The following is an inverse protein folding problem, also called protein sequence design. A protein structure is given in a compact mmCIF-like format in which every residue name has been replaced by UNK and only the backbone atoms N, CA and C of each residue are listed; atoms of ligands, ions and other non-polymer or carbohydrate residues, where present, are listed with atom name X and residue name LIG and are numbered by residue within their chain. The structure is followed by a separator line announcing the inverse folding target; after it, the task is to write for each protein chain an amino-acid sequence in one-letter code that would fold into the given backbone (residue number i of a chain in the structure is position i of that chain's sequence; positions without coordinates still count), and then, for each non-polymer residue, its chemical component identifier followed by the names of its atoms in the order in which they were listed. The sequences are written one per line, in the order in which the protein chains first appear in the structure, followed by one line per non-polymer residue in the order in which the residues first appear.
data_IF_789107143793
#
_entry.id   IF_789107143793
#
_cell.length_a   1.000
_cell.length_b   1.000
_cell.length_c   1.000
_cell.angle_alpha   90.00
_cell.angle_beta   90.00
_cell.angle_gamma   90.00
#
_symmetry.space_group_name_H-M   'P 1'
#
loop_
_entity.id
_entity.type
_entity.pdbx_description
1 polymer ?
#
# COMPACT_ATOMS: atom_id res chain seq x y z
N UNK A 1 -30.59 -34.81 -8.46
CA UNK A 1 -29.87 -33.94 -9.31
C UNK A 1 -29.52 -33.89 -9.97
N UNK A 2 -30.12 -33.09 -11.58
CA UNK A 2 -29.33 -32.57 -12.57
C UNK A 2 -28.03 -32.73 -12.68
N UNK A 3 -27.24 -32.83 -13.67
CA UNK A 3 -26.00 -32.88 -13.91
C UNK A 3 -25.68 -31.22 -14.36
N UNK A 4 -26.59 -30.69 -15.14
CA UNK A 4 -26.66 -28.73 -14.98
C UNK A 4 -26.52 -28.41 -13.41
N UNK A 5 -27.28 -28.72 -12.61
CA UNK A 5 -26.94 -27.92 -11.26
C UNK A 5 -25.84 -28.11 -10.33
N UNK A 6 -25.48 -29.57 -10.83
CA UNK A 6 -23.96 -30.32 -10.31
C UNK A 6 -22.67 -28.74 -10.77
N UNK A 7 -22.89 -28.42 -11.79
CA UNK A 7 -21.92 -28.08 -12.92
C UNK A 7 -22.09 -26.42 -12.11
N UNK A 8 -23.74 -26.12 -11.86
CA UNK A 8 -23.82 -24.62 -11.65
C UNK A 8 -23.43 -24.70 -10.26
N UNK A 9 -23.62 -25.41 -9.48
CA UNK A 9 -23.18 -25.19 -7.57
C UNK A 9 -21.35 -25.21 -7.53
N UNK A 10 -21.15 -26.11 -8.53
CA UNK A 10 -19.29 -26.11 -8.34
C UNK A 10 -18.53 -24.66 -9.30
N UNK A 11 -19.44 -24.11 -9.96
CA UNK A 11 -19.06 -22.75 -10.70
C UNK A 11 -19.45 -21.59 -9.48
N UNK A 12 -20.22 -21.80 -8.43
CA UNK A 12 -20.96 -20.75 -8.02
C UNK A 12 -19.80 -20.89 -6.95
N UNK A 13 -19.80 -22.00 -6.22
CA UNK A 13 -18.65 -22.31 -4.90
C UNK A 13 -16.88 -21.84 -5.60
N UNK A 14 -16.52 -22.02 -6.92
CA UNK A 14 -15.19 -21.31 -7.25
C UNK A 14 -14.98 -19.62 -7.06
N UNK A 15 -16.26 -19.40 -7.37
CA UNK A 15 -16.27 -17.94 -7.50
C UNK A 15 -16.12 -17.64 -5.84
N UNK A 16 -16.58 -17.90 -5.16
CA UNK A 16 -16.85 -17.75 -3.85
C UNK A 16 -15.79 -18.18 -3.11
N UNK A 17 -14.89 -19.25 -3.17
CA UNK A 17 -13.91 -19.67 -2.88
C UNK A 17 -12.45 -18.39 -3.63
N UNK A 18 -12.39 -17.81 -4.80
CA UNK A 18 -11.65 -16.70 -4.98
C UNK A 18 -11.70 -15.68 -4.44
N UNK A 19 -10.85 -15.46 -3.55
CA UNK A 19 -10.28 -14.22 -3.36
C UNK A 19 -11.25 -13.03 -2.70
N UNK A 20 -11.87 -13.26 -1.48
CA UNK A 20 -12.70 -12.45 -0.02
C UNK A 20 -10.97 -11.57 0.49
N UNK A 21 -10.71 -10.88 0.19
CA UNK A 21 -9.53 -9.87 0.43
C UNK A 21 -10.31 -9.34 2.43
N UNK A 22 -9.57 -9.90 3.05
CA UNK A 22 -10.17 -9.38 4.73
C UNK A 22 -10.10 -7.90 4.57
N UNK A 23 -11.98 -7.73 4.88
CA UNK A 23 -11.79 -6.21 5.34
C UNK A 23 -11.57 -5.70 6.07
N UNK A 24 -10.91 -4.33 6.42
CA UNK A 24 -10.32 -3.69 7.43
C UNK A 24 -11.95 -2.94 8.32
N UNK A 25 -11.96 -3.18 9.87
CA UNK A 25 -13.12 -2.31 10.44
C UNK A 25 -13.20 -1.10 9.73
N UNK A 26 -12.61 -0.05 9.62
CA UNK A 26 -12.91 1.21 8.73
C UNK A 26 -11.93 1.01 7.65
N UNK A 27 -11.83 2.03 6.71
CA UNK A 27 -11.10 2.61 5.92
C UNK A 27 -10.18 3.33 6.14
N UNK A 28 -8.94 3.21 5.87
CA UNK A 28 -7.74 3.91 6.57
C UNK A 28 -7.67 5.11 5.16
N UNK A 29 -7.70 6.19 5.49
CA UNK A 29 -6.92 7.17 4.82
C UNK A 29 -5.08 7.69 5.23
N UNK A 30 -4.26 7.18 4.75
CA UNK A 30 -3.32 7.75 4.89
C UNK A 30 -3.26 9.25 5.31
N UNK A 31 -3.59 10.35 4.82
CA UNK A 31 -3.37 11.45 4.29
C UNK A 31 -4.47 12.08 5.08
N UNK A 32 -5.22 11.76 5.88
CA UNK A 32 -6.57 12.64 6.33
C UNK A 32 -6.57 13.41 7.10
N UNK A 33 -6.86 14.46 7.38
CA UNK A 33 -6.53 15.50 8.13
C UNK A 33 -5.59 16.21 7.94
N UNK A 34 -4.50 16.02 6.80
CA UNK A 34 -3.52 16.84 6.72
C UNK A 34 -3.46 17.81 5.49
N UNK A 35 -3.48 19.46 5.45
CA UNK A 35 -3.41 19.87 4.21
C UNK A 35 -2.24 20.03 3.94
N UNK A 36 -1.68 18.85 2.44
CA UNK A 36 -1.04 18.98 1.51
C UNK A 36 -0.14 20.38 0.67
N UNK A 37 -1.04 20.87 1.02
CA UNK A 37 -0.97 22.15 0.13
C UNK A 37 -0.15 23.52 0.10
N UNK A 38 0.60 23.19 2.07
CA UNK A 38 1.93 23.99 2.47
C UNK A 38 3.27 24.02 2.05
N UNK A 39 3.42 22.87 1.29
CA UNK A 39 4.79 22.11 0.69
C UNK A 39 5.28 21.89 1.82
N UNK A 40 5.08 21.62 3.45
CA UNK A 40 6.05 21.33 4.26
C UNK A 40 5.59 19.72 4.72
N UNK A 41 5.18 19.00 3.53
CA UNK A 41 5.00 17.60 4.17
C UNK A 41 6.19 16.83 3.10
N UNK A 42 6.54 15.66 3.38
CA UNK A 42 7.02 14.64 2.82
C UNK A 42 6.96 13.58 3.13
N UNK A 43 6.60 12.49 1.83
CA UNK A 43 6.78 10.88 2.27
C UNK A 43 8.02 10.65 2.43
N UNK A 44 8.18 9.47 3.54
CA UNK A 44 9.59 8.97 2.94
C UNK A 44 8.98 7.39 3.11
N UNK A 45 9.44 6.90 2.83
CA UNK A 45 9.23 5.25 2.53
C UNK A 45 10.76 3.87 2.56
N UNK A 46 10.24 3.16 3.57
CA UNK A 46 11.47 2.40 3.62
C UNK A 46 10.96 1.10 3.97
N UNK A 47 12.09 0.59 3.12
CA UNK A 47 12.10 -1.33 2.98
C UNK A 47 12.14 -1.83 4.28
N UNK A 48 11.57 -2.71 4.57
CA UNK A 48 11.62 -3.26 6.28
C UNK A 48 11.67 -4.77 6.33
N UNK A 49 11.53 -5.44 5.08
CA UNK A 49 11.11 -6.55 4.53
C UNK A 49 11.06 -6.96 3.64
N UNK A 50 11.44 -8.48 3.28
CA UNK A 50 11.47 -8.84 1.50
C UNK A 50 12.51 -8.68 0.74
N UNK A 51 12.46 -8.81 -0.22
CA UNK A 51 13.16 -8.34 -1.89
C UNK A 51 12.72 -6.88 -1.89
N UNK A 52 13.70 -5.83 -2.26
CA UNK A 52 13.26 -4.50 -2.85
C UNK A 52 12.76 -4.79 -4.37
N UNK A 53 11.90 -3.34 -4.42
CA UNK A 53 10.71 -3.20 -5.55
C UNK A 53 11.85 -1.72 -6.35
N UNK A 54 12.52 -2.32 -7.69
CA UNK A 54 12.73 -1.52 -8.42
C UNK A 54 14.20 -0.90 -7.87
N UNK A 55 14.75 -1.40 -7.15
CA UNK A 55 15.85 -1.05 -6.34
C UNK A 55 15.55 -0.01 -5.20
N UNK A 56 14.45 0.44 -5.45
CA UNK A 56 14.11 1.18 -4.14
C UNK A 56 14.13 0.81 -2.73
N UNK A 57 15.39 1.05 -2.29
CA UNK A 57 15.36 0.56 -0.91
C UNK A 57 14.67 1.81 0.15
N UNK A 58 15.02 2.78 -0.20
CA UNK A 58 14.52 4.17 0.40
C UNK A 58 14.32 5.51 -0.07
N UNK A 59 13.37 5.99 -0.04
CA UNK A 59 13.02 7.06 -1.20
C UNK A 59 11.81 7.96 -0.42
N UNK A 60 11.82 9.04 -1.03
CA UNK A 60 10.71 10.10 -0.73
C UNK A 60 10.20 10.92 -1.44
N UNK A 61 9.03 11.38 -1.81
CA UNK A 61 8.14 11.80 -2.69
C UNK A 61 7.71 13.65 -1.82
N UNK A 62 8.63 14.99 -1.84
CA UNK A 62 8.07 16.13 -1.58
C UNK A 62 7.07 16.98 -2.35
N UNK A 63 6.77 16.52 -3.65
CA UNK A 63 6.08 17.09 -4.35
C UNK A 63 4.77 17.45 -3.83
N UNK A 64 4.39 18.45 -3.81
CA UNK A 64 3.17 18.32 -3.07
C UNK A 64 1.61 18.05 -4.12
N UNK A 65 2.16 18.40 -5.62
CA UNK A 65 0.83 17.58 -6.24
C UNK A 65 0.72 16.14 -6.12
N UNK A 66 1.51 15.37 -6.20
CA UNK A 66 1.79 14.10 -6.36
C UNK A 66 1.51 13.74 -4.66
N UNK A 67 1.55 14.97 -3.72
CA UNK A 67 1.00 13.99 -2.66
C UNK A 67 -0.40 14.24 -2.52
N UNK A 68 -0.90 14.96 -2.91
CA UNK A 68 -2.49 15.38 -2.87
C UNK A 68 -3.21 14.53 -4.29
N UNK A 69 -2.75 14.43 -4.91
CA UNK A 69 -3.03 12.49 -6.23
C UNK A 69 -2.65 11.22 -5.04
N UNK A 70 -2.04 11.52 -4.50
CA UNK A 70 -2.36 10.08 -3.18
C UNK A 70 -2.71 10.31 -2.12
N UNK A 71 -3.58 11.55 -1.76
CA UNK A 71 -4.46 11.57 -1.02
C UNK A 71 -5.44 11.24 -1.15
N UNK A 72 -6.09 11.41 -2.25
CA UNK A 72 -7.51 11.15 -2.65
C UNK A 72 -7.19 9.95 -3.35
N UNK A 73 -6.32 8.92 -3.72
CA UNK A 73 -6.16 7.46 -4.17
C UNK A 73 -6.00 6.63 -2.54
N UNK A 74 -5.16 7.10 -1.60
CA UNK A 74 -4.49 5.97 -0.53
C UNK A 74 -5.64 5.94 0.61
N UNK A 75 -6.81 5.10 0.12
CA UNK A 75 -8.24 4.96 1.08
C UNK A 75 -8.01 3.76 1.03
N UNK A 76 -7.10 2.44 1.94
CA UNK A 76 -7.21 0.90 2.24
C UNK A 76 -8.33 0.77 3.05
N UNK A 77 -9.12 -0.51 2.34
CA UNK A 77 -10.15 -1.05 3.08
C UNK A 77 -9.84 -2.31 2.75
N UNK A 78 -8.72 -3.05 2.80
CA UNK A 78 -8.69 -4.77 3.23
C UNK A 78 -6.88 -4.87 3.90
N UNK A 79 -6.86 -5.81 4.60
CA UNK A 79 -5.74 -6.42 5.02
C UNK A 79 -5.10 -6.93 3.98
N UNK A 80 -4.11 -7.20 4.06
CA UNK A 80 -3.39 -7.94 3.23
C UNK A 80 -3.12 -9.72 3.47
N UNK A 81 -3.43 -10.31 2.07
CA UNK A 81 -3.31 -11.93 2.59
C UNK A 81 -1.46 -12.84 2.94
N UNK A 82 -1.16 -14.03 3.24
CA UNK A 82 -0.31 -14.12 3.55
C UNK A 82 -0.42 -15.50 2.66
N UNK A 83 1.30 -14.47 2.08
CA UNK A 83 2.26 -15.49 0.62
C UNK A 83 3.72 -15.63 1.37
N UNK A 84 4.32 -16.30 0.70
CA UNK A 84 5.68 -16.75 1.52
C UNK A 84 6.74 -15.17 0.73
N UNK A 85 6.50 -14.20 0.16
CA UNK A 85 6.84 -13.36 -0.94
C UNK A 85 6.73 -11.96 -0.51
N UNK A 86 7.06 -11.14 1.09
CA UNK A 86 6.55 -9.57 1.61
C UNK A 86 7.57 -8.85 0.31
N UNK A 87 7.12 -7.76 0.12
CA UNK A 87 7.40 -6.43 -0.46
C UNK A 87 7.13 -5.62 1.01
N UNK A 88 7.88 -5.38 2.29
CA UNK A 88 7.20 -4.80 3.47
C UNK A 88 7.90 -3.43 3.49
N UNK A 89 7.30 -2.51 3.69
CA UNK A 89 7.48 -1.29 3.86
C UNK A 89 6.83 -0.28 4.84
N UNK A 90 8.08 0.40 5.19
CA UNK A 90 7.27 1.62 6.69
C UNK A 90 7.47 2.78 6.08
N UNK A 91 5.84 3.33 5.79
CA UNK A 91 5.79 4.81 5.85
C UNK A 91 5.18 5.67 6.41
N UNK A 92 6.53 6.97 6.37
CA UNK A 92 6.48 7.97 7.26
C UNK A 92 5.67 8.93 6.68
N UNK A 93 4.71 9.48 7.34
CA UNK A 93 4.31 11.51 7.08
C UNK A 93 5.04 12.07 7.91
N UNK A 94 6.29 12.96 6.96
CA UNK A 94 7.25 14.15 7.64
C UNK A 94 6.83 15.53 7.95
N UNK A 95 6.72 16.14 8.90
CA UNK A 95 6.35 17.63 8.51
C UNK A 95 7.65 18.07 9.13
N UNK A 96 7.94 19.30 8.51
CA UNK A 96 8.65 20.45 9.64
C UNK A 96 9.94 19.49 10.16
N UNK A 97 10.66 18.24 9.20
CA UNK A 97 11.67 17.49 9.64
C UNK A 97 11.14 16.53 11.07
N UNK A 98 9.54 16.15 11.13
CA UNK A 98 9.35 15.77 12.39
C UNK A 98 8.43 14.26 12.00
N UNK A 99 8.45 13.18 12.39
CA UNK A 99 7.41 12.31 11.81
C UNK A 99 6.49 12.37 11.94
N UNK A 100 5.25 12.46 11.99
CA UNK A 100 3.76 12.50 12.35
C UNK A 100 3.41 11.78 12.24
N UNK A 101 2.93 10.80 11.63
CA UNK A 101 2.19 9.36 11.11
C UNK A 101 3.23 8.24 10.98
N UNK A 102 3.16 7.44 11.21
CA UNK A 102 3.69 6.29 10.62
C UNK A 102 2.78 4.98 10.24
N UNK A 103 3.04 4.08 8.94
CA UNK A 103 2.33 2.97 8.74
C UNK A 103 3.18 1.86 8.02
N UNK A 104 2.57 0.60 8.49
CA UNK A 104 3.76 -0.55 7.38
C UNK A 104 2.39 -0.53 6.73
N UNK A 105 3.32 -1.13 5.33
CA UNK A 105 2.43 -1.42 4.26
C UNK A 105 2.89 -2.54 3.51
N UNK A 106 2.02 -3.63 3.25
CA UNK A 106 3.02 -4.38 2.02
C UNK A 106 2.27 -4.40 0.48
N UNK A 107 3.12 -4.11 0.07
CA UNK A 107 3.40 -4.20 -1.54
C UNK A 107 2.61 -5.00 -2.09
N UNK A 108 1.88 -5.38 -2.93
CA UNK A 108 1.61 -7.01 -4.09
C UNK A 108 2.68 -7.36 -4.32
N UNK A 109 3.10 -8.11 -3.23
CA UNK A 109 3.32 -10.41 -3.61
C UNK A 109 3.37 -10.07 -1.83
N UNK A 110 1.96 -11.23 -1.81
CA UNK A 110 1.21 -10.94 -0.42
C UNK A 110 1.38 -11.58 0.88
N UNK A 111 1.95 -10.63 1.75
CA UNK A 111 2.42 -11.10 3.34
C UNK A 111 2.01 -10.55 4.56
N UNK A 112 1.67 -11.15 5.09
CA UNK A 112 1.26 -10.59 6.74
C UNK A 112 -0.23 -9.99 7.16
N UNK A 113 -0.50 -10.85 7.92
CA UNK A 113 -1.64 -10.54 9.22
C UNK A 113 -1.68 -9.03 9.59
N UNK A 114 -2.79 -8.20 9.39
CA UNK A 114 -2.65 -6.91 10.59
C UNK A 114 -1.94 -5.85 9.62
N UNK A 115 -1.16 -5.88 8.16
CA UNK A 115 -0.72 -4.45 7.46
C UNK A 115 -2.39 -4.36 6.51
N UNK A 116 -1.63 -2.85 6.63
CA UNK A 116 -2.54 -2.65 5.06
C UNK A 116 -2.15 -3.26 3.52
N UNK A 117 -3.20 -3.53 2.69
CA UNK A 117 -2.98 -3.92 1.51
C UNK A 117 -2.91 -3.03 0.79
N UNK A 118 -1.52 -3.07 0.04
CA UNK A 118 -1.20 -1.56 -0.80
C UNK A 118 -1.17 -1.99 -1.91
N UNK A 119 -2.11 -1.44 -2.76
CA UNK A 119 -2.03 -1.90 -4.34
C UNK A 119 -0.57 -1.06 -5.13
N UNK A 120 0.37 -1.85 -6.09
CA UNK A 120 1.08 -1.85 -6.87
C UNK A 120 1.12 -1.11 -7.60
N UNK A 121 -0.01 -0.84 -8.02
CA UNK A 121 0.21 -0.06 -9.12
C UNK A 121 0.14 1.90 -8.07
N UNK A 122 -0.47 2.15 -7.11
CA UNK A 122 0.10 2.97 -5.94
C UNK A 122 1.19 3.36 -6.09
N UNK A 123 2.30 2.86 -6.61
CA UNK A 123 3.38 3.62 -6.35
C UNK A 123 3.61 3.18 -7.46
N UNK A 124 3.55 2.29 -8.53
CA UNK A 124 4.37 2.19 -9.86
C UNK A 124 4.11 3.87 -10.73
N UNK A 125 2.57 4.16 -10.29
CA UNK A 125 1.85 5.43 -11.08
C UNK A 125 2.75 6.67 -10.97
N UNK A 126 3.22 6.81 -9.77
CA UNK A 126 4.20 8.18 -9.63
C UNK A 126 5.61 7.69 -9.10
N UNK A 127 6.19 6.69 -9.82
CA UNK A 127 7.44 6.26 -9.79
C UNK A 127 8.78 7.58 -9.91
N UNK A 128 7.88 8.53 -11.25
CA UNK A 128 8.94 9.18 -11.72
C UNK A 128 8.97 10.33 -10.87
N UNK A 129 8.06 10.43 -9.53
CA UNK A 129 8.41 11.55 -8.98
C UNK A 129 9.58 10.89 -7.60
N UNK A 130 9.48 10.04 -7.29
CA UNK A 130 10.49 9.21 -6.31
C UNK A 130 11.75 9.65 -6.51
N UNK A 131 12.10 10.68 -5.26
CA UNK A 131 13.58 10.82 -5.23
C UNK A 131 14.41 9.78 -4.25
N UNK A 132 15.72 8.98 -4.64
CA UNK A 132 16.15 7.93 -3.52
C UNK A 132 16.89 9.01 -2.10
N UNK A 133 16.53 8.94 -1.40
CA UNK A 133 17.79 9.02 -0.64
C UNK A 133 18.69 8.34 -0.29
N UNK A 134 20.03 9.59 -0.04
CA UNK A 134 21.36 9.07 -0.49
C UNK A 134 22.02 9.31 1.04
N UNK A 135 21.90 8.12 1.54
CA UNK A 135 22.52 8.51 2.87
C UNK A 135 24.36 8.64 2.51
N UNK A 136 24.69 9.91 2.96
CA UNK A 136 26.47 10.00 3.08
C UNK A 136 26.18 8.88 4.08
N UNK A 137 27.65 7.65 4.00
CA UNK A 137 28.29 7.25 5.05
C UNK A 137 28.87 8.00 5.32
#
# INVERSE_FOLDING_TARGET
MKLTLKILIAIFSLTILSHCKEKLTKPISFFEDYDLNSGKYKLEVYQIEGEIIDDFKKFYIDDSETLKKMQKQWIFKYKSEVMPCGFGYELHLVKDHKIIKKTLINIDCEYMQGWIHFPKEYLTDHKNHFKRIIEND
#
